data_IF_312223460246
#
_entry.id   IF_312223460246
#
_cell.length_a   1.000
_cell.length_b   1.000
_cell.length_c   1.000
_cell.angle_alpha   90.00
_cell.angle_beta   90.00
_cell.angle_gamma   90.00
#
_symmetry.space_group_name_H-M   'P 1'
#
loop_
_entity.id
_entity.type
_entity.pdbx_description
1 polymer ?
#
# COMPACT_ATOMS: atom_id res chain seq x y z
N UNK A 1 6.33 -6.75 7.17
CA UNK A 1 6.82 -6.08 6.41
C UNK A 1 8.22 -5.49 6.48
N UNK A 2 8.46 -5.74 5.40
CA UNK A 2 10.60 -5.11 5.14
C UNK A 2 9.92 -3.40 5.39
N UNK A 3 11.17 -2.64 6.86
CA UNK A 3 10.89 -1.28 6.58
C UNK A 3 12.09 -0.68 5.61
N UNK A 4 11.15 -0.01 4.58
CA UNK A 4 11.98 0.71 3.22
C UNK A 4 13.00 2.00 4.25
N UNK A 5 14.10 1.93 4.03
CA UNK A 5 15.03 3.45 3.97
C UNK A 5 14.98 4.04 2.45
N UNK A 6 14.98 5.28 3.36
CA UNK A 6 15.11 6.38 2.21
C UNK A 6 15.93 5.81 0.88
N UNK A 7 17.40 5.30 1.04
CA UNK A 7 18.18 4.60 -0.34
C UNK A 7 17.56 3.57 -1.19
N UNK A 8 15.97 3.37 -0.27
CA UNK A 8 15.76 1.67 -0.86
C UNK A 8 14.20 2.33 -1.97
N UNK A 9 13.85 3.16 -1.10
CA UNK A 9 12.67 3.67 -1.60
C UNK A 9 12.00 3.62 -2.98
N UNK A 10 13.00 4.22 -3.74
CA UNK A 10 13.02 4.37 -5.16
C UNK A 10 12.92 2.66 -6.14
N UNK A 11 13.54 2.19 -5.33
CA UNK A 11 13.77 1.03 -6.29
C UNK A 11 12.62 -0.25 -5.64
N UNK A 12 12.95 -0.19 -4.31
CA UNK A 12 11.47 -1.38 -3.70
C UNK A 12 10.17 -0.63 -3.62
N UNK A 13 10.45 0.54 -4.19
CA UNK A 13 8.35 0.91 -4.19
C UNK A 13 8.46 1.12 -5.87
N UNK A 14 9.03 2.26 -6.48
CA UNK A 14 8.48 2.90 -7.08
C UNK A 14 8.85 2.16 -8.96
N UNK A 15 10.24 0.91 -8.45
CA UNK A 15 10.77 0.47 -9.61
C UNK A 15 9.76 -0.89 -9.47
N UNK A 16 9.01 -0.95 -8.93
CA UNK A 16 8.57 -2.79 -8.44
C UNK A 16 7.48 -2.83 -9.24
N UNK A 17 7.17 -4.22 -9.61
CA UNK A 17 6.72 -4.54 -11.18
C UNK A 17 5.15 -4.81 -10.19
N UNK A 18 5.02 -5.18 -9.38
CA UNK A 18 3.42 -5.55 -9.02
C UNK A 18 3.05 -4.23 -7.85
N UNK A 19 1.94 -4.05 -7.03
CA UNK A 19 1.29 -3.16 -6.52
C UNK A 19 2.07 -3.25 -5.15
N UNK A 20 2.54 -2.17 -4.57
CA UNK A 20 3.35 -1.94 -3.44
C UNK A 20 2.20 -1.40 -2.38
N UNK A 21 2.14 -2.22 -1.17
CA UNK A 21 1.34 -2.20 0.12
C UNK A 21 2.38 -1.36 0.74
N UNK A 22 2.36 0.19 0.82
CA UNK A 22 2.67 0.53 1.54
C UNK A 22 2.06 1.29 3.00
N UNK A 23 2.72 0.72 4.17
CA UNK A 23 2.35 1.37 5.46
C UNK A 23 3.14 2.49 6.08
N UNK A 24 2.32 3.97 5.56
CA UNK A 24 3.30 5.00 6.53
C UNK A 24 3.22 5.39 7.88
N UNK A 25 4.31 4.94 8.77
CA UNK A 25 3.85 4.83 10.09
C UNK A 25 4.92 5.42 10.67
N UNK A 26 4.94 5.97 12.07
CA UNK A 26 6.22 6.18 13.20
C UNK A 26 6.65 5.35 14.28
N UNK A 27 7.98 5.28 14.70
CA UNK A 27 7.92 3.80 15.86
C UNK A 27 7.33 4.24 16.48
N UNK A 28 7.16 5.88 17.37
CA UNK A 28 5.74 5.97 18.36
C UNK A 28 4.39 5.90 18.60
N UNK A 29 3.98 5.18 17.16
CA UNK A 29 2.65 5.55 17.23
C UNK A 29 1.99 3.92 17.52
N UNK A 30 1.12 4.40 18.63
CA UNK A 30 0.69 3.14 18.97
C UNK A 30 -0.68 2.67 18.28
N UNK A 31 -0.95 3.87 17.47
CA UNK A 31 -3.07 3.41 16.58
C UNK A 31 -2.00 3.10 15.36
N UNK A 32 -1.00 3.13 15.50
CA UNK A 32 -0.31 2.61 13.74
C UNK A 32 -0.22 0.65 14.08
N UNK A 33 0.09 0.08 15.14
CA UNK A 33 0.02 -0.82 15.65
C UNK A 33 -0.59 -1.80 15.24
N UNK A 34 -1.85 -1.88 15.11
CA UNK A 34 -2.89 -2.92 14.43
C UNK A 34 -3.20 -2.66 13.22
N UNK A 35 -2.65 -1.32 12.51
CA UNK A 35 -3.13 -1.82 11.10
C UNK A 35 -2.10 -2.58 10.91
N UNK A 36 -0.93 -2.00 11.05
CA UNK A 36 0.72 -2.59 10.62
C UNK A 36 0.57 -4.37 11.11
N UNK A 37 0.16 -4.87 12.03
CA UNK A 37 -0.16 -5.86 12.01
C UNK A 37 -1.20 -7.10 11.21
N UNK A 38 -1.93 -5.92 11.09
CA UNK A 38 -2.60 -6.73 9.77
C UNK A 38 -2.12 -6.96 8.57
N UNK A 39 -1.37 -5.59 8.31
CA UNK A 39 -0.48 -5.72 7.10
C UNK A 39 0.32 -6.82 7.28
N UNK A 40 1.27 -7.02 8.13
CA UNK A 40 2.06 -8.42 8.52
C UNK A 40 1.48 -9.56 7.58
N UNK A 41 0.21 -9.99 8.31
CA UNK A 41 -0.95 -10.84 8.15
C UNK A 41 -1.26 -11.22 6.37
N UNK A 42 -1.53 -10.13 6.38
CA UNK A 42 -1.75 -10.21 4.76
C UNK A 42 -0.98 -10.11 4.02
N UNK A 43 0.11 -10.01 4.31
CA UNK A 43 1.42 -10.09 3.20
C UNK A 43 1.89 -11.54 2.44
N UNK A 44 1.60 -12.35 4.08
CA UNK A 44 1.69 -13.74 3.53
C UNK A 44 0.47 -14.18 2.57
N UNK A 45 -0.88 -13.89 2.45
CA UNK A 45 -1.57 -13.97 1.35
C UNK A 45 -1.56 -13.64 0.15
N UNK A 46 -1.06 -12.59 0.19
CA UNK A 46 -0.84 -11.80 -0.91
C UNK A 46 0.31 -11.84 -2.24
N UNK A 47 1.52 -12.72 -1.13
CA UNK A 47 2.72 -12.75 -1.90
C UNK A 47 2.71 -13.04 -2.98
N UNK A 48 3.61 -12.61 -3.99
CA UNK A 48 3.82 -12.84 -5.23
C UNK A 48 2.83 -11.68 -5.74
N UNK A 49 2.00 -11.40 -5.38
CA UNK A 49 0.97 -10.64 -6.28
C UNK A 49 0.82 -9.29 -5.45
N UNK A 50 1.60 -8.88 -4.36
CA UNK A 50 1.37 -7.48 -3.67
C UNK A 50 2.86 -7.63 -3.05
N UNK A 51 3.31 -6.30 -2.90
CA UNK A 51 4.62 -6.23 -2.19
C UNK A 51 4.35 -5.59 -1.06
N UNK A 52 4.62 -5.70 -0.09
CA UNK A 52 3.96 -5.16 1.25
C UNK A 52 5.59 -4.49 2.02
N UNK A 53 5.62 -3.28 2.52
CA UNK A 53 6.26 -2.63 3.06
C UNK A 53 6.21 -1.54 4.15
N UNK A 54 6.76 -1.09 4.90
CA UNK A 54 6.47 -0.13 6.09
C UNK A 54 7.62 1.19 5.71
N UNK A 55 7.22 2.86 5.86
CA UNK A 55 7.79 3.30 5.79
C UNK A 55 7.62 4.17 6.90
N UNK A 56 9.08 4.86 7.87
CA UNK A 56 9.04 5.64 8.69
C UNK A 56 8.80 6.97 8.48
N UNK A 57 7.42 7.71 8.47
CA UNK A 57 7.72 9.11 8.04
C UNK A 57 8.78 9.99 8.53
N UNK A 58 9.18 9.84 9.94
CA UNK A 58 10.43 10.38 10.62
C UNK A 58 11.53 9.83 10.01
N UNK A 59 11.93 9.27 9.64
CA UNK A 59 13.48 8.29 9.19
C UNK A 59 13.51 9.07 7.63
N UNK A 60 12.15 9.19 6.54
CA UNK A 60 11.97 9.09 5.54
C UNK A 60 11.23 10.90 5.40
N UNK A 61 11.69 11.75 5.94
CA UNK A 61 10.87 13.29 5.99
C UNK A 61 10.32 13.51 4.83
N UNK A 62 11.59 13.43 3.42
CA UNK A 62 11.07 14.02 1.86
C UNK A 62 10.04 12.99 1.36
N UNK A 63 10.27 11.65 1.69
CA UNK A 63 9.38 10.84 0.88
C UNK A 63 7.77 11.44 1.38
N UNK A 64 7.51 11.22 2.68
CA UNK A 64 6.46 11.71 3.33
C UNK A 64 5.54 12.79 2.94
N UNK A 65 6.32 14.11 2.63
CA UNK A 65 6.31 15.15 2.66
C UNK A 65 6.46 15.28 0.94
N UNK A 66 6.50 14.31 0.02
CA UNK A 66 6.27 14.45 -1.30
C UNK A 66 4.85 13.82 -1.88
N UNK A 67 4.60 13.05 -1.04
CA UNK A 67 3.30 12.10 -0.99
C UNK A 67 2.15 12.84 -0.12
N UNK A 68 2.60 14.18 0.52
CA UNK A 68 1.57 14.73 2.05
C UNK A 68 1.11 13.54 3.01
N UNK A 69 2.29 12.89 3.50
CA UNK A 69 1.39 12.02 4.15
C UNK A 69 1.41 12.97 5.70
N UNK A 70 0.13 13.24 6.10
CA UNK A 70 -0.27 14.29 7.37
C UNK A 70 -0.37 13.76 8.34
N UNK A 71 -0.88 12.15 8.83
CA UNK A 71 -1.15 11.35 9.65
C UNK A 71 -0.70 9.57 9.56
N UNK A 72 -0.37 9.69 10.83
CA UNK A 72 -0.24 7.91 10.50
C UNK A 72 -1.16 7.32 11.59
N UNK A 73 -1.55 6.33 10.95
CA UNK A 73 -1.19 5.25 9.57
C UNK A 73 -1.64 5.37 8.61
N UNK A 74 -1.11 5.71 7.39
CA UNK A 74 -1.78 5.91 6.30
C UNK A 74 -0.84 4.72 5.05
N UNK A 75 -2.53 4.33 4.17
CA UNK A 75 -2.12 3.24 3.84
C UNK A 75 -2.22 3.68 2.48
N UNK A 76 -0.75 3.60 1.46
CA UNK A 76 -1.14 3.69 0.03
C UNK A 76 -0.25 2.83 -0.64
N UNK A 77 -1.31 2.88 -1.71
CA UNK A 77 -1.10 1.46 -2.60
C UNK A 77 -0.16 2.11 -3.79
N UNK A 78 1.36 1.67 -4.26
CA UNK A 78 1.70 2.10 -5.40
C UNK A 78 1.74 1.14 -6.60
N UNK A 79 1.47 1.68 -7.98
CA UNK A 79 2.02 0.78 -8.98
C UNK A 79 1.64 1.81 -10.35
N UNK A 80 2.90 1.30 -10.70
CA UNK A 80 3.75 1.70 -12.22
C UNK A 80 4.33 2.98 -11.68
N UNK A 81 5.26 3.25 -9.96
CA UNK A 81 5.58 4.35 -9.61
C UNK A 81 4.44 5.01 -9.00
N UNK A 82 3.21 5.20 -8.96
CA UNK A 82 2.30 6.33 -8.52
C UNK A 82 1.22 5.78 -8.04
N UNK A 83 1.05 6.43 -6.41
CA UNK A 83 0.16 5.99 -5.60
C UNK A 83 -1.17 6.08 -6.68
N UNK A 84 -1.75 4.52 -6.50
CA UNK A 84 -3.20 4.97 -6.71
C UNK A 84 -4.14 4.69 -6.21
N UNK A 85 -4.01 4.26 -4.75
CA UNK A 85 -4.93 4.04 -3.61
C UNK A 85 -4.59 4.77 -2.22
N UNK A 86 -5.63 5.09 -1.44
CA UNK A 86 -5.17 5.51 -0.30
C UNK A 86 -5.81 5.55 0.98
N UNK A 87 -5.74 4.88 2.00
CA UNK A 87 -6.55 5.15 3.01
C UNK A 87 -5.71 5.53 4.36
N UNK A 88 -6.56 6.82 5.06
CA UNK A 88 -6.20 7.19 5.81
C UNK A 88 -6.53 6.58 7.62
N UNK A 89 -5.71 6.60 8.23
CA UNK A 89 -5.90 6.41 9.84
C UNK A 89 -6.11 5.21 9.94
N UNK A 90 -6.15 4.17 10.89
CA UNK A 90 -6.71 2.80 11.44
C UNK A 90 -7.89 2.13 10.78
N UNK A 91 -7.02 1.05 9.72
CA UNK A 91 -7.96 0.18 9.21
C UNK A 91 -8.09 -0.99 10.04
N UNK A 92 -9.14 -1.98 9.67
CA UNK A 92 -9.47 -3.42 9.77
C UNK A 92 -8.97 -4.47 8.94
N UNK A 93 -9.28 -5.51 9.20
CA UNK A 93 -8.62 -6.66 8.31
C UNK A 93 -9.41 -6.75 7.21
N UNK A 94 -10.96 -6.28 7.02
CA UNK A 94 -11.51 -5.78 5.81
C UNK A 94 -11.74 -5.53 5.18
N UNK A 95 -11.24 -3.55 5.71
CA UNK A 95 -10.89 -2.49 4.70
C UNK A 95 -9.26 -2.83 3.62
N UNK A 96 -9.10 -3.61 4.78
CA UNK A 96 -7.29 -4.05 4.39
C UNK A 96 -7.34 -4.88 2.79
N UNK A 97 -8.50 -5.78 3.09
CA UNK A 97 -8.78 -6.99 2.36
C UNK A 97 -9.21 -6.43 1.04
N UNK A 98 -10.09 -5.61 1.13
CA UNK A 98 -10.85 -4.85 0.24
C UNK A 98 -9.90 -4.04 -0.93
N UNK A 99 -9.12 -2.98 0.16
CA UNK A 99 -8.31 -2.20 -0.79
C UNK A 99 -7.09 -3.29 -1.40
N UNK A 100 -6.72 -4.65 -0.76
CA UNK A 100 -5.64 -5.78 -1.80
C UNK A 100 -6.46 -6.20 -2.96
N UNK A 101 -7.92 -6.61 -2.56
CA UNK A 101 -8.35 -6.92 -3.90
C UNK A 101 -8.50 -5.93 -5.01
N UNK A 102 -8.95 -4.57 -4.49
CA UNK A 102 -9.14 -3.85 -5.84
C UNK A 102 -7.91 -3.64 -6.91
N UNK A 103 -6.85 -4.04 -6.59
CA UNK A 103 -5.65 -3.85 -6.83
C UNK A 103 -5.22 -4.88 -7.32
N UNK A 104 -5.77 -6.15 -6.94
CA UNK A 104 -5.51 -7.23 -7.67
C UNK A 104 -6.17 -7.79 -8.39
N UNK A 105 -7.22 -7.52 -8.06
CA UNK A 105 -8.83 -8.14 -9.54
C UNK A 105 -7.92 -8.75 -11.13
N UNK A 106 -8.63 -9.84 -11.58
CA UNK A 106 -8.38 -9.62 -12.85
C UNK A 106 -8.93 -8.55 -13.82
N UNK A 107 -9.76 -7.69 -13.34
CA UNK A 107 -9.36 -6.79 -14.47
C UNK A 107 -7.65 -5.86 -14.38
N UNK A 108 -7.53 -6.09 -13.10
CA UNK A 108 -6.15 -5.12 -13.28
C UNK A 108 -5.51 -5.92 -14.07
N UNK A 109 -5.12 -7.12 -14.42
CA UNK A 109 -4.51 -7.79 -14.90
C UNK A 109 -4.93 -7.76 -16.69
N UNK A 110 -6.16 -7.79 -16.96
CA UNK A 110 -6.46 -7.46 -18.24
C UNK A 110 -6.84 -5.95 -18.79
N UNK A 111 -5.41 -5.54 -19.48
CA UNK A 111 -5.49 -4.66 -19.92
C UNK A 111 -7.05 -3.98 -20.48
N UNK A 112 -7.43 -2.91 -20.86
CA UNK A 112 -8.41 -2.63 -21.79
C UNK A 112 -10.16 -3.62 -21.55
N UNK A 113 -9.99 -4.33 -20.29
CA UNK A 113 -11.48 -4.65 -20.21
C UNK A 113 -12.26 -3.85 -19.91
N UNK A 114 -12.46 -3.95 -20.21
CA UNK A 114 -13.47 -3.68 -19.58
C UNK A 114 -14.18 -3.02 -19.07
N UNK A 115 -14.18 -3.18 -18.90
CA UNK A 115 -14.96 -3.40 -18.17
C UNK A 115 -15.82 -3.16 -18.45
N UNK A 116 -16.37 -3.43 -18.30
CA UNK A 116 -16.78 -3.30 -17.93
C UNK A 116 -17.45 -3.35 -17.38
N UNK A 117 -17.69 -3.24 -17.76
CA UNK A 117 -18.20 -3.29 -16.87
C UNK A 117 -18.53 -3.04 -16.21
N UNK A 118 -18.99 -3.08 -16.91
CA UNK A 118 -18.48 -3.03 -15.47
C UNK A 118 -18.98 -2.87 -15.02
N UNK A 119 -19.18 -2.53 -15.77
CA UNK A 119 -19.04 -2.68 -14.97
C UNK A 119 -19.26 -2.90 -14.23
N UNK A 120 -19.54 -2.90 -15.09
CA UNK A 120 -19.69 -3.14 -13.95
C UNK A 120 -19.89 -3.32 -13.63
N UNK A 121 -20.07 -3.24 -13.36
CA UNK A 121 -20.27 -3.54 -13.05
C UNK A 121 -19.90 -3.47 -12.50
N UNK A 122 -19.75 -2.99 -12.39
CA UNK A 122 -19.35 -2.80 -11.70
C UNK A 122 -18.93 -2.85 -11.10
#
# INVERSE_FOLDING_TARGET
MREITDRDFKKEVLECQIPVFTCFTTTWCHSCYPTCLFGDELADEYEGRVKFVKVDVEKIPHVSAGYRIMAVPTIMIFKNAEPVKTLLGIQDRRSLRALLNSVTSENDKLPGRRLETNEVQG
#
